data_IF_833015463836
#
_entry.id   IF_833015463836
#
_cell.length_a   1.000
_cell.length_b   1.000
_cell.length_c   1.000
_cell.angle_alpha   90.00
_cell.angle_beta   90.00
_cell.angle_gamma   90.00
#
_symmetry.space_group_name_H-M   'P 1'
#
loop_
_entity.id
_entity.type
_entity.pdbx_description
1 polymer ?
#
# COMPACT_ATOMS: atom_id res chain seq x y z
N UNK A 1 -12.08 -23.18 -25.65
CA UNK A 1 -13.07 -22.59 -25.29
C UNK A 1 -13.08 -21.43 -24.23
N UNK A 2 -12.70 -20.31 -23.96
CA UNK A 2 -12.73 -19.73 -22.59
C UNK A 2 -11.86 -20.07 -21.39
N UNK A 3 -11.27 -19.71 -20.90
CA UNK A 3 -11.28 -17.62 -20.68
C UNK A 3 -9.76 -17.66 -20.04
N UNK A 4 -9.09 -16.64 -20.82
CA UNK A 4 -8.00 -15.91 -20.26
C UNK A 4 -8.55 -14.76 -19.54
N UNK A 5 -8.78 -14.70 -18.22
CA UNK A 5 -8.81 -13.54 -18.07
C UNK A 5 -7.60 -13.15 -18.00
N UNK A 6 -7.91 -11.42 -18.73
CA UNK A 6 -6.48 -10.44 -18.34
C UNK A 6 -6.86 -9.73 -17.36
N UNK A 7 -6.99 -10.28 -16.39
CA UNK A 7 -7.48 -9.44 -14.65
C UNK A 7 -5.86 -8.79 -14.81
N UNK A 8 -6.00 -7.24 -14.76
CA UNK A 8 -4.65 -6.44 -14.14
C UNK A 8 -3.11 -6.50 -15.24
N UNK A 9 -3.09 -6.34 -16.43
CA UNK A 9 -2.24 -5.12 -16.76
C UNK A 9 -2.61 -4.40 -17.03
N UNK A 10 -1.51 -2.96 -16.44
CA UNK A 10 -1.32 -1.70 -16.75
C UNK A 10 -2.56 -1.18 -17.72
N UNK A 11 -2.22 -2.14 -19.19
CA UNK A 11 -2.59 -1.19 -20.73
C UNK A 11 -4.41 -2.07 -20.42
N UNK A 12 -4.17 -3.01 -19.81
CA UNK A 12 -5.79 -3.40 -19.91
C UNK A 12 -6.65 -2.21 -19.12
N UNK A 13 -6.12 -2.46 -17.78
CA UNK A 13 -7.08 -1.16 -17.12
C UNK A 13 -6.80 -0.09 -17.79
N UNK A 14 -6.03 0.81 -18.35
CA UNK A 14 -5.89 2.09 -19.82
C UNK A 14 -7.05 1.86 -20.11
N UNK A 15 -6.96 0.35 -21.08
CA UNK A 15 -7.55 0.11 -22.11
C UNK A 15 -9.46 0.61 -21.77
N UNK A 16 -9.69 0.07 -20.35
CA UNK A 16 -10.67 0.04 -19.87
C UNK A 16 -11.96 1.80 -19.73
N UNK A 17 -10.83 2.74 -19.59
CA UNK A 17 -10.89 4.35 -19.18
C UNK A 17 -11.85 4.55 -20.23
N UNK A 18 -11.78 4.28 -21.14
CA UNK A 18 -12.54 5.14 -22.65
C UNK A 18 -12.29 3.97 -24.24
N UNK A 19 -13.85 3.89 -24.39
CA UNK A 19 -14.24 2.80 -25.61
C UNK A 19 -12.22 3.30 -26.80
N UNK A 20 -12.48 5.03 -26.88
CA UNK A 20 -11.64 5.36 -27.97
C UNK A 20 -9.93 5.00 -27.60
N UNK A 21 -9.64 5.19 -26.29
CA UNK A 21 -8.56 4.74 -25.59
C UNK A 21 -8.23 3.39 -26.14
N UNK A 22 -9.68 2.31 -25.22
CA UNK A 22 -9.43 0.99 -25.85
C UNK A 22 -9.12 0.91 -27.71
N UNK A 23 -9.38 1.38 -28.57
CA UNK A 23 -9.16 0.79 -29.91
C UNK A 23 -7.85 1.81 -30.42
N UNK A 24 -7.60 2.77 -29.65
CA UNK A 24 -6.04 3.36 -29.90
C UNK A 24 -4.91 1.92 -29.60
N UNK A 25 -5.10 1.93 -28.11
CA UNK A 25 -4.09 0.76 -27.63
C UNK A 25 -4.24 -0.17 -28.55
N UNK A 26 -5.39 -0.95 -28.72
CA UNK A 26 -6.04 -2.14 -29.64
C UNK A 26 -4.93 -2.15 -31.17
N UNK A 27 -5.15 -1.07 -31.80
CA UNK A 27 -3.90 -0.70 -33.06
C UNK A 27 -2.99 -0.63 -33.16
N UNK A 28 -2.17 0.02 -31.84
CA UNK A 28 -0.95 0.18 -31.61
C UNK A 28 -0.44 -1.03 -31.46
N UNK A 29 -1.21 -2.28 -30.55
CA UNK A 29 -0.64 -3.48 -30.69
C UNK A 29 -0.88 -3.93 -31.84
N UNK A 30 -1.74 -4.11 -32.37
CA UNK A 30 -2.01 -5.01 -33.46
C UNK A 30 -0.85 -4.72 -34.62
N UNK A 31 -0.19 -3.10 -34.42
CA UNK A 31 0.33 -3.15 -36.00
C UNK A 31 1.87 -3.40 -35.83
N UNK A 32 2.36 -3.50 -34.20
CA UNK A 32 3.45 -3.93 -33.59
C UNK A 32 3.26 -5.28 -32.97
N UNK A 33 3.53 -6.63 -33.43
CA UNK A 33 3.03 -8.06 -33.38
C UNK A 33 4.45 -7.99 -32.23
N UNK A 34 5.40 -7.42 -32.27
CA UNK A 34 6.35 -7.96 -31.29
C UNK A 34 6.74 -6.78 -30.27
N UNK A 35 5.55 -5.87 -30.00
CA UNK A 35 5.66 -4.65 -28.71
C UNK A 35 5.72 -5.48 -27.69
N UNK A 36 5.68 -6.86 -26.87
CA UNK A 36 5.83 -7.45 -25.85
C UNK A 36 7.18 -7.54 -25.78
N UNK A 37 8.40 -7.75 -26.78
CA UNK A 37 9.31 -7.88 -26.59
C UNK A 37 10.32 -6.95 -26.74
N UNK A 38 9.60 -5.98 -26.97
CA UNK A 38 10.39 -4.40 -27.16
C UNK A 38 11.05 -3.57 -25.42
N UNK A 39 11.47 -2.68 -25.85
CA UNK A 39 11.86 -2.10 -24.37
C UNK A 39 11.06 -1.40 -23.98
N UNK A 40 11.08 -1.31 -22.34
CA UNK A 40 9.95 -0.46 -21.86
C UNK A 40 9.64 0.78 -21.69
N UNK A 41 10.53 1.54 -22.39
CA UNK A 41 10.41 2.75 -23.04
C UNK A 41 10.12 2.68 -24.28
N UNK A 42 9.70 2.02 -25.71
CA UNK A 42 9.21 1.55 -26.65
C UNK A 42 7.73 1.04 -26.33
N UNK A 43 7.51 0.58 -25.66
CA UNK A 43 6.35 0.21 -24.95
C UNK A 43 5.37 1.25 -24.52
N UNK A 44 6.45 1.89 -23.53
CA UNK A 44 5.67 3.19 -22.88
C UNK A 44 5.20 4.30 -24.33
N UNK A 45 6.10 4.65 -25.04
CA UNK A 45 5.88 5.50 -26.08
C UNK A 45 4.79 4.80 -27.49
N UNK A 46 4.72 4.15 -27.28
CA UNK A 46 3.66 3.02 -29.00
C UNK A 46 2.51 2.89 -28.44
N UNK A 47 2.60 2.20 -26.95
CA UNK A 47 1.25 1.79 -26.31
C UNK A 47 0.21 2.62 -24.97
N UNK A 48 1.27 3.83 -24.74
CA UNK A 48 0.78 4.99 -23.53
C UNK A 48 0.93 6.10 -24.06
N UNK A 49 1.57 6.56 -24.62
CA UNK A 49 1.70 7.92 -25.14
C UNK A 49 1.20 8.12 -26.44
N UNK A 50 1.64 7.19 -27.03
CA UNK A 50 0.78 7.05 -28.36
C UNK A 50 -0.67 6.64 -28.87
N UNK A 51 -1.42 6.31 -27.89
CA UNK A 51 -3.03 6.23 -27.87
C UNK A 51 -3.38 7.62 -27.15
N UNK A 52 -2.43 8.03 -26.15
CA UNK A 52 -3.28 9.05 -25.53
C UNK A 52 -3.07 10.29 -26.38
N UNK A 53 -1.91 10.42 -26.88
CA UNK A 53 -2.05 11.91 -28.35
C UNK A 53 -3.07 11.63 -29.14
N UNK A 54 -3.73 10.82 -29.67
CA UNK A 54 -4.75 10.44 -30.76
C UNK A 54 -6.26 10.70 -29.53
N UNK A 55 -6.61 10.83 -28.31
CA UNK A 55 -7.88 11.42 -27.61
C UNK A 55 -7.77 13.33 -27.69
N UNK A 56 -7.59 13.40 -28.81
CA UNK A 56 -8.08 15.47 -29.22
C UNK A 56 -8.77 15.60 -28.38
N UNK A 57 -8.42 16.98 -27.62
CA UNK A 57 -9.25 17.94 -26.73
C UNK A 57 -10.68 18.21 -26.42
N UNK A 58 -11.38 17.32 -27.31
CA UNK A 58 -12.85 17.65 -28.08
C UNK A 58 -13.72 16.20 -26.67
N UNK A 59 -13.11 15.39 -26.56
CA UNK A 59 -13.06 14.15 -25.54
C UNK A 59 -13.03 14.16 -24.27
N UNK A 60 -13.83 14.55 -23.26
CA UNK A 60 -13.74 14.15 -21.98
C UNK A 60 -12.91 13.03 -21.30
N UNK A 61 -12.19 12.72 -20.60
CA UNK A 61 -11.15 13.48 -19.87
C UNK A 61 -10.20 14.24 -20.17
N UNK A 62 -10.11 15.53 -20.00
CA UNK A 62 -8.70 16.20 -20.57
C UNK A 62 -7.20 16.07 -19.60
N UNK A 63 -7.59 15.16 -18.39
CA UNK A 63 -6.38 14.71 -17.63
C UNK A 63 -6.57 12.91 -17.32
N UNK A 64 -5.73 12.37 -16.90
CA UNK A 64 -5.43 11.44 -16.59
C UNK A 64 -4.33 11.38 -15.50
N UNK A 65 -4.70 10.29 -14.26
CA UNK A 65 -3.60 10.10 -13.23
C UNK A 65 -3.41 8.55 -13.04
N UNK A 66 -1.96 8.58 -13.44
CA UNK A 66 -1.44 7.15 -12.95
C UNK A 66 -1.25 7.21 -11.60
N UNK A 67 -1.90 6.29 -10.49
CA UNK A 67 -1.25 5.72 -9.28
C UNK A 67 -0.86 4.57 -9.08
N UNK A 68 0.50 4.91 -8.51
CA UNK A 68 1.37 3.41 -8.74
C UNK A 68 1.87 3.64 -7.08
N UNK A 69 1.53 2.23 -6.54
CA UNK A 69 1.45 2.16 -5.25
C UNK A 69 2.67 1.08 -5.12
N UNK A 70 3.84 1.50 -3.93
CA UNK A 70 4.87 0.87 -3.62
C UNK A 70 5.91 0.66 -4.56
N UNK A 71 6.26 1.47 -5.27
CA UNK A 71 7.59 1.13 -6.71
C UNK A 71 9.01 0.80 -6.64
N UNK A 72 9.01 0.78 -5.28
CA UNK A 72 10.53 0.31 -4.26
C UNK A 72 10.05 -1.45 -4.35
N UNK A 73 9.07 -2.11 -4.39
CA UNK A 73 8.65 -3.09 -4.17
C UNK A 73 8.93 -4.21 -5.93
N UNK A 74 9.41 -2.96 -6.67
CA UNK A 74 10.12 -4.03 -7.88
C UNK A 74 10.73 -4.58 -7.78
N UNK A 75 11.04 -5.51 -7.91
CA UNK A 75 12.17 -6.70 -7.81
C UNK A 75 13.69 -6.06 -9.06
N UNK A 76 13.95 -4.91 -10.23
CA UNK A 76 14.67 -4.61 -10.41
C UNK A 76 15.02 -3.41 -10.26
N UNK A 77 15.77 -2.80 -10.11
CA UNK A 77 16.44 -1.20 -9.69
C UNK A 77 16.84 -0.62 -11.04
N UNK A 78 17.42 -1.07 -11.92
CA UNK A 78 17.49 -0.84 -13.24
C UNK A 78 15.79 -0.60 -14.06
N UNK A 79 14.94 -1.25 -14.46
CA UNK A 79 13.83 -1.26 -14.22
C UNK A 79 13.30 0.17 -13.60
N UNK A 80 13.24 0.19 -12.02
CA UNK A 80 12.72 1.14 -11.44
C UNK A 80 13.18 2.40 -12.03
N UNK A 81 14.36 2.56 -12.45
CA UNK A 81 14.99 3.57 -12.85
C UNK A 81 14.48 4.62 -14.22
N UNK A 82 14.32 2.87 -15.10
CA UNK A 82 13.81 3.48 -16.31
C UNK A 82 11.88 3.83 -16.24
N UNK A 83 11.56 3.40 -15.70
CA UNK A 83 9.92 3.39 -15.17
C UNK A 83 9.92 5.23 -14.79
N UNK A 84 10.81 5.75 -13.72
CA UNK A 84 10.63 7.14 -13.19
C UNK A 84 11.20 8.15 -14.56
N UNK A 85 11.91 7.72 -15.14
CA UNK A 85 12.55 8.82 -16.16
C UNK A 85 11.09 8.61 -17.54
N UNK A 86 10.36 7.28 -17.37
CA UNK A 86 9.35 7.17 -18.81
C UNK A 86 8.45 8.09 -17.78
N UNK A 87 7.94 8.18 -16.67
CA UNK A 87 7.25 9.42 -15.86
C UNK A 87 7.88 10.50 -16.21
N UNK A 88 9.22 10.98 -15.92
CA UNK A 88 8.99 11.90 -16.01
C UNK A 88 9.35 12.98 -18.11
N UNK A 89 9.19 12.15 -19.03
CA UNK A 89 9.00 12.06 -20.20
C UNK A 89 7.32 12.23 -20.55
N UNK A 90 6.07 11.65 -19.60
CA UNK A 90 5.36 11.79 -19.70
C UNK A 90 4.40 13.14 -19.31
N UNK A 91 5.24 14.43 -18.76
CA UNK A 91 4.87 15.72 -18.53
C UNK A 91 5.11 16.46 -19.72
N UNK A 92 6.32 16.01 -20.43
CA UNK A 92 6.06 16.70 -21.59
C UNK A 92 5.22 16.53 -22.72
N UNK A 93 4.32 15.70 -22.24
CA UNK A 93 2.84 16.03 -22.91
C UNK A 93 1.72 16.70 -23.01
N UNK A 94 1.59 17.41 -24.28
CA UNK A 94 0.90 19.03 -24.64
C UNK A 94 -0.89 18.33 -24.72
N UNK A 95 -0.60 17.37 -25.51
CA UNK A 95 -2.16 17.31 -25.59
C UNK A 95 -3.33 16.78 -24.89
N UNK A 96 -2.60 15.79 -23.88
CA UNK A 96 -3.33 15.75 -22.68
C UNK A 96 -2.53 15.83 -21.45
N UNK A 97 -3.22 15.92 -20.26
CA UNK A 97 -2.75 16.26 -19.24
C UNK A 97 -2.58 14.93 -18.51
N UNK A 98 -1.12 13.94 -18.74
CA UNK A 98 -1.21 12.93 -18.07
C UNK A 98 -0.51 13.32 -16.43
N UNK A 99 -1.23 12.68 -15.15
CA UNK A 99 -0.16 12.81 -14.09
C UNK A 99 0.28 11.85 -13.21
N UNK A 100 1.37 11.64 -12.44
CA UNK A 100 1.64 10.71 -11.67
C UNK A 100 1.77 10.73 -10.28
N UNK A 101 1.11 9.65 -9.39
CA UNK A 101 1.08 10.15 -7.93
C UNK A 101 1.87 8.83 -7.89
N UNK A 102 3.17 8.62 -7.50
CA UNK A 102 3.84 7.36 -6.80
C UNK A 102 3.90 7.96 -5.08
N UNK A 103 3.89 6.43 -4.87
CA UNK A 103 3.97 5.66 -3.56
C UNK A 103 5.36 4.92 -3.10
N UNK A 104 6.48 5.04 -2.75
CA UNK A 104 7.58 4.23 -2.78
C UNK A 104 8.17 4.40 -0.92
N UNK A 105 9.21 3.80 -0.14
CA UNK A 105 10.28 3.89 0.10
C UNK A 105 11.35 4.67 -0.77
N UNK A 106 12.42 5.82 0.36
CA UNK A 106 13.23 6.60 0.12
C UNK A 106 14.20 5.69 -0.95
N UNK A 107 14.07 4.54 -1.13
CA UNK A 107 15.30 3.50 -1.53
C UNK A 107 16.41 3.79 -2.39
N UNK A 108 17.76 3.91 -2.32
CA UNK A 108 19.00 4.67 -2.84
C UNK A 108 18.56 4.86 -4.97
N UNK A 109 18.23 3.88 -5.08
CA UNK A 109 17.55 3.94 -7.17
C UNK A 109 16.78 4.99 -7.35
N UNK A 110 15.64 5.25 -6.49
CA UNK A 110 14.62 6.36 -6.63
C UNK A 110 15.00 7.07 -6.11
N UNK A 111 15.86 7.52 -4.88
CA UNK A 111 16.45 9.17 -4.42
C UNK A 111 17.08 9.69 -5.53
N UNK A 112 18.17 8.32 -6.47
CA UNK A 112 19.18 9.17 -7.33
C UNK A 112 18.47 9.25 -8.74
N UNK A 113 17.14 9.01 -9.36
CA UNK A 113 16.48 9.27 -10.29
C UNK A 113 15.78 10.77 -10.00
N UNK A 114 15.18 10.89 -8.83
CA UNK A 114 14.40 12.02 -8.74
C UNK A 114 15.52 13.20 -8.08
N UNK A 115 16.74 13.12 -7.91
CA UNK A 115 17.83 14.23 -7.46
C UNK A 115 17.63 14.69 -8.78
N UNK A 116 17.58 14.20 -10.21
CA UNK A 116 18.51 14.26 -11.22
C UNK A 116 17.22 14.72 -12.07
N UNK A 117 15.70 14.44 -11.67
CA UNK A 117 15.03 15.28 -12.35
C UNK A 117 14.23 16.13 -11.47
N UNK A 118 14.33 17.58 -12.67
CA UNK A 118 14.36 19.25 -12.08
C UNK A 118 12.90 18.97 -10.78
N UNK A 119 13.35 19.93 -10.14
CA UNK A 119 12.32 20.25 -9.00
C UNK A 119 10.93 20.81 -9.29
N UNK A 120 10.86 21.47 -10.80
CA UNK A 120 9.91 22.09 -10.91
C UNK A 120 8.50 20.73 -11.97
N UNK A 121 9.18 19.60 -11.93
CA UNK A 121 8.68 18.05 -12.35
C UNK A 121 8.49 17.12 -11.80
N UNK A 122 8.50 17.74 -10.33
CA UNK A 122 8.35 16.73 -8.94
C UNK A 122 7.83 17.43 -8.04
N UNK A 123 7.14 16.91 -7.29
CA UNK A 123 6.74 17.41 -5.99
C UNK A 123 7.08 15.93 -4.52
N UNK A 124 7.50 16.19 -3.75
CA UNK A 124 7.89 15.01 -2.87
C UNK A 124 7.41 15.64 -1.66
N UNK A 125 6.89 14.61 -1.17
CA UNK A 125 5.93 14.55 0.10
C UNK A 125 7.14 13.56 0.92
N UNK A 126 7.75 13.64 2.20
CA UNK A 126 8.56 12.70 2.96
C UNK A 126 7.40 12.60 4.10
N UNK A 127 6.37 11.56 4.19
CA UNK A 127 5.95 11.56 5.49
C UNK A 127 6.44 11.58 6.98
N UNK A 128 7.54 10.68 6.91
CA UNK A 128 8.41 11.14 7.84
C UNK A 128 9.23 12.06 8.46
N UNK A 129 9.28 13.28 7.82
CA UNK A 129 8.92 15.07 8.39
C UNK A 129 8.05 15.48 8.68
N UNK A 130 6.98 14.45 9.13
CA UNK A 130 5.51 15.06 9.47
C UNK A 130 6.08 14.71 11.39
N UNK A 131 5.65 15.99 12.13
CA UNK A 131 5.96 15.90 13.61
C UNK A 131 5.38 14.45 14.02
N UNK A 132 6.37 14.06 14.83
CA UNK A 132 5.77 12.83 15.78
C UNK A 132 4.86 13.31 16.48
N UNK A 133 4.15 14.45 17.18
CA UNK A 133 3.67 15.24 18.11
C UNK A 133 2.09 15.13 17.34
N UNK A 134 2.17 15.57 15.78
CA UNK A 134 1.20 15.41 14.65
C UNK A 134 0.52 14.18 14.71
N UNK A 135 1.52 13.16 14.89
CA UNK A 135 1.24 11.51 14.04
C UNK A 135 0.47 10.68 15.67
N UNK A 136 1.32 10.96 16.20
CA UNK A 136 0.60 10.93 17.59
C UNK A 136 -0.67 11.71 18.19
N UNK A 137 -1.12 12.22 18.03
CA UNK A 137 -2.32 12.99 18.18
C UNK A 137 -3.34 12.32 17.15
N UNK A 138 -2.99 12.33 15.61
CA UNK A 138 -3.92 11.56 14.94
C UNK A 138 -4.43 10.20 15.20
N UNK A 139 -3.07 9.35 16.27
CA UNK A 139 -3.08 8.19 16.49
C UNK A 139 -3.74 7.87 17.76
N UNK A 140 -3.65 9.23 18.79
CA UNK A 140 -5.06 9.06 19.80
C UNK A 140 -6.29 9.12 19.20
N UNK A 141 -6.96 9.96 18.43
CA UNK A 141 -7.93 10.42 17.81
C UNK A 141 -8.61 8.80 17.15
N UNK A 142 -7.84 8.41 16.74
CA UNK A 142 -7.62 7.18 15.99
C UNK A 142 -8.45 6.29 17.11
N UNK A 143 -7.58 6.21 17.38
CA UNK A 143 -7.76 4.53 18.95
C UNK A 143 -8.71 5.08 19.74
N UNK A 144 -8.93 6.15 20.30
CA UNK A 144 -10.28 6.54 20.94
C UNK A 144 -11.44 6.72 20.82
N UNK A 145 -11.64 6.72 19.19
CA UNK A 145 -12.62 6.35 17.89
C UNK A 145 -12.78 5.12 17.92
N UNK A 146 -11.55 4.26 17.17
CA UNK A 146 -12.40 2.76 17.32
C UNK A 146 -12.26 2.24 18.64
N UNK A 147 -11.64 2.06 19.48
CA UNK A 147 -11.84 1.71 20.92
C UNK A 147 -12.96 1.86 21.68
N UNK A 148 -14.06 3.37 21.55
CA UNK A 148 -14.79 3.73 22.11
C UNK A 148 -15.93 3.02 21.00
N UNK A 149 -15.97 2.72 19.83
CA UNK A 149 -17.06 2.05 19.00
C UNK A 149 -17.45 0.33 19.45
N UNK A 150 -15.98 -0.10 19.98
CA UNK A 150 -15.74 -1.29 20.83
C UNK A 150 -16.31 -1.00 21.90
N UNK A 151 -16.42 -0.43 22.77
CA UNK A 151 -17.20 0.20 24.06
C UNK A 151 -18.38 0.30 23.69
N UNK A 152 -18.64 0.77 23.00
CA UNK A 152 -20.51 1.18 22.45
C UNK A 152 -21.21 -0.16 22.16
N UNK A 153 -20.17 -0.98 21.45
CA UNK A 153 -20.68 -2.38 20.48
C UNK A 153 -21.26 -3.54 22.03
N UNK A 154 -20.27 -3.03 23.31
CA UNK A 154 -20.43 -4.12 24.02
C UNK A 154 -20.63 -2.99 25.83
N UNK A 155 -21.63 -2.88 26.12
CA UNK A 155 -21.95 -2.18 27.11
C UNK A 155 -21.76 -2.88 28.83
N UNK A 156 -21.20 -4.27 28.95
CA UNK A 156 -20.69 -4.59 29.84
C UNK A 156 -18.62 -4.74 30.04
N UNK A 157 -18.36 -3.80 28.82
CA UNK A 157 -17.52 -3.07 29.50
C UNK A 157 -17.52 -1.77 30.47
N UNK A 158 -16.39 -1.14 30.97
CA UNK A 158 -16.58 -0.50 31.83
C UNK A 158 -16.92 0.90 31.29
N UNK A 159 -17.63 1.76 31.98
CA UNK A 159 -17.91 3.29 31.63
C UNK A 159 -16.75 3.83 31.52
N UNK A 160 -15.62 3.58 31.99
CA UNK A 160 -14.07 3.98 31.93
C UNK A 160 -13.53 3.36 30.59
N UNK A 161 -13.78 2.74 29.67
CA UNK A 161 -13.34 2.05 28.80
C UNK A 161 -12.77 2.95 27.35
N UNK A 162 -11.47 2.74 27.27
CA UNK A 162 -10.30 1.64 27.50
C UNK A 162 -9.92 2.73 28.65
N UNK A 163 -10.31 3.58 29.23
CA UNK A 163 -9.40 4.89 29.36
C UNK A 163 -8.16 5.34 29.05
N UNK A 164 -7.85 6.69 29.25
CA UNK A 164 -7.27 7.55 29.01
C UNK A 164 -5.61 7.22 28.94
N UNK A 165 -5.06 6.61 30.01
CA UNK A 165 -3.81 5.79 30.41
C UNK A 165 -3.65 4.44 29.29
N UNK A 166 -4.68 3.72 29.40
CA UNK A 166 -4.65 2.78 28.28
C UNK A 166 -4.05 3.65 26.51
N UNK A 167 -4.77 4.65 26.35
CA UNK A 167 -5.05 5.14 24.59
C UNK A 167 -3.46 5.67 25.00
N UNK A 168 -2.63 6.45 25.98
CA UNK A 168 -1.60 6.84 25.94
C UNK A 168 -0.54 5.90 25.73
N UNK A 169 -0.47 4.98 26.52
CA UNK A 169 0.42 3.51 26.35
C UNK A 169 0.67 2.91 24.54
N UNK A 170 -1.07 2.92 24.05
CA UNK A 170 -1.12 2.34 23.11
C UNK A 170 -1.06 3.25 21.80
N UNK A 171 -0.68 4.70 22.11
CA UNK A 171 -0.02 5.32 21.12
C UNK A 171 1.43 5.57 21.47
N UNK A 172 2.18 5.08 22.22
CA UNK A 172 3.78 5.12 22.51
C UNK A 172 4.31 3.77 22.23
N UNK A 173 3.22 2.33 21.79
CA UNK A 173 3.37 1.25 21.27
C UNK A 173 3.31 1.40 19.90
N UNK A 174 2.73 1.95 19.58
CA UNK A 174 2.48 2.20 17.86
C UNK A 174 3.63 2.78 17.18
N UNK A 175 3.99 3.79 17.80
CA UNK A 175 5.30 4.23 17.25
C UNK A 175 5.15 5.19 16.28
N UNK A 176 4.21 5.70 16.10
CA UNK A 176 4.01 6.28 14.41
C UNK A 176 3.52 5.58 14.12
N UNK A 177 2.87 4.45 13.87
CA UNK A 177 2.48 3.43 12.78
C UNK A 177 0.95 3.43 12.78
N UNK A 178 0.36 3.74 12.00
CA UNK A 178 -1.18 3.38 11.76
C UNK A 178 -1.26 1.96 11.65
N UNK A 179 -0.77 1.15 10.80
CA UNK A 179 -0.70 -0.05 10.48
C UNK A 179 -1.02 -1.07 11.88
N UNK A 180 -0.45 -0.52 12.82
CA UNK A 180 -0.23 -1.45 13.98
C UNK A 180 -1.23 -0.82 14.97
N UNK A 181 -1.84 0.93 15.18
CA UNK A 181 -3.00 0.84 15.76
C UNK A 181 -4.57 0.04 15.38
N UNK A 182 -4.80 -0.33 13.83
CA UNK A 182 -5.61 -0.87 13.11
C UNK A 182 -5.37 -2.06 13.28
N UNK A 183 -4.54 -2.54 13.45
CA UNK A 183 -4.83 -4.17 13.75
C UNK A 183 -4.77 -4.24 15.25
N UNK A 184 -4.60 -3.40 16.09
CA UNK A 184 -4.73 -3.73 17.51
C UNK A 184 -6.48 -3.59 17.30
N UNK A 185 -6.99 -2.56 17.41
CA UNK A 185 -8.20 -2.03 16.96
C UNK A 185 -8.75 -3.41 16.63
N UNK A 186 -8.60 -4.05 15.72
CA UNK A 186 -9.29 -5.39 14.43
C UNK A 186 -8.89 -6.33 15.67
N UNK A 187 -7.66 -6.29 15.91
CA UNK A 187 -7.51 -7.57 16.94
C UNK A 187 -8.30 -7.55 18.34
N UNK A 188 -8.38 -6.84 18.57
CA UNK A 188 -9.47 -6.44 20.28
C UNK A 188 -10.79 -7.21 19.62
N UNK A 189 -10.85 -6.03 18.28
CA UNK A 189 -12.73 -6.27 17.94
C UNK A 189 -12.97 -7.60 17.78
N UNK A 190 -12.81 -8.77 17.25
CA UNK A 190 -12.38 -9.39 16.80
C UNK A 190 -13.19 -10.80 17.52
N UNK A 191 -13.28 -10.28 19.23
CA UNK A 191 -13.40 -11.76 19.90
C UNK A 191 -14.79 -10.83 20.52
N UNK A 192 -15.67 -11.95 20.77
CA UNK A 192 -16.91 -10.99 21.16
C UNK A 192 -17.31 -11.38 22.82
N UNK A 193 -16.40 -11.91 23.41
CA UNK A 193 -16.46 -12.16 25.08
C UNK A 193 -15.85 -11.04 25.64
N UNK A 194 -16.67 -10.27 26.76
CA UNK A 194 -15.39 -8.85 27.43
C UNK A 194 -14.52 -9.66 28.28
N UNK A 195 -14.24 -10.89 28.50
CA UNK A 195 -13.22 -11.41 29.09
C UNK A 195 -12.22 -11.59 28.63
N UNK A 196 -12.59 -12.02 26.91
CA UNK A 196 -11.10 -11.94 25.75
C UNK A 196 -10.89 -10.72 25.35
N UNK A 197 -11.78 -9.88 24.81
CA UNK A 197 -11.24 -8.29 24.70
C UNK A 197 -10.55 -8.28 25.79
N UNK A 198 -10.58 -7.98 26.87
CA UNK A 198 -9.66 -7.71 28.04
C UNK A 198 -8.55 -8.02 27.80
N UNK A 199 -8.22 -9.84 27.95
CA UNK A 199 -6.84 -10.47 27.71
C UNK A 199 -6.37 -9.54 26.56
N UNK A 200 -6.80 -9.87 24.99
CA UNK A 200 -6.66 -9.32 23.88
C UNK A 200 -5.74 -7.96 23.96
N UNK A 201 -6.39 -7.48 24.43
CA UNK A 201 -5.79 -5.65 24.73
C UNK A 201 -4.83 -5.60 26.10
N UNK A 202 -4.52 -6.67 27.65
CA UNK A 202 -3.29 -6.95 28.12
C UNK A 202 -2.77 -7.23 27.44
N UNK A 203 -2.44 -8.16 26.53
CA UNK A 203 -1.70 -9.12 25.89
C UNK A 203 -0.84 -8.22 25.04
N UNK A 204 -1.69 -6.49 24.29
CA UNK A 204 -0.92 -5.86 23.82
C UNK A 204 -0.10 -5.00 24.21
N UNK A 205 -0.87 -4.45 25.54
CA UNK A 205 -0.21 -3.72 26.30
C UNK A 205 1.62 -4.37 26.71
N UNK A 206 1.18 -5.91 27.27
CA UNK A 206 2.60 -6.46 27.34
C UNK A 206 3.67 -6.05 26.46
N UNK A 207 3.53 -6.41 24.98
CA UNK A 207 4.03 -6.17 24.21
C UNK A 207 5.17 -5.18 23.82
N UNK A 208 4.46 -4.21 24.40
CA UNK A 208 4.85 -2.64 24.66
C UNK A 208 5.58 -2.63 25.27
N UNK A 209 5.52 -3.06 26.95
CA UNK A 209 6.53 -2.88 27.87
C UNK A 209 7.83 -3.84 28.17
N UNK A 210 8.01 -4.89 26.85
CA UNK A 210 9.13 -5.46 26.59
C UNK A 210 9.51 -4.83 25.45
N UNK A 211 9.28 -4.08 24.45
CA UNK A 211 10.17 -3.27 23.33
C UNK A 211 10.77 -2.32 23.78
N UNK A 212 12.20 -2.19 24.28
CA UNK A 212 12.97 -0.57 24.24
C UNK A 212 13.63 -0.47 22.33
N UNK A 213 13.05 0.16 21.81
CA UNK A 213 14.68 0.43 20.98
C UNK A 213 13.82 1.08 19.69
N UNK A 214 14.51 1.74 18.71
CA UNK A 214 13.73 2.50 17.65
C UNK A 214 13.29 2.18 16.56
N UNK A 215 13.05 1.04 16.36
CA UNK A 215 13.17 -0.06 14.56
C UNK A 215 10.68 -0.19 15.11
N UNK A 216 10.58 0.58 14.11
CA UNK A 216 9.15 0.43 13.99
C UNK A 216 8.61 -1.23 13.54
N UNK A 217 9.71 -1.80 12.59
CA UNK A 217 9.41 -2.68 12.03
C UNK A 217 9.51 -4.27 12.99
N UNK A 218 9.70 -3.89 14.59
CA UNK A 218 9.75 -5.24 15.43
C UNK A 218 8.53 -5.11 16.32
N UNK A 219 7.80 -3.65 16.34
CA UNK A 219 6.30 -3.12 16.99
C UNK A 219 5.29 -4.22 15.87
N UNK A 220 5.67 -4.15 14.52
CA UNK A 220 4.93 -4.69 13.91
C UNK A 220 5.16 -6.27 13.96
N UNK A 221 6.20 -6.97 13.90
CA UNK A 221 6.38 -7.96 13.75
C UNK A 221 5.81 -9.04 15.21
N UNK A 222 6.25 -7.88 16.31
CA UNK A 222 5.66 -8.58 17.51
C UNK A 222 3.70 -8.51 17.41
N UNK A 223 3.42 -7.58 16.97
CA UNK A 223 1.47 -7.58 17.00
C UNK A 223 1.08 -8.56 15.87
N UNK A 224 2.01 -8.86 14.94
CA UNK A 224 1.40 -9.85 14.00
C UNK A 224 1.88 -11.25 14.61
N UNK A 225 2.33 -10.96 15.47
CA UNK A 225 3.24 -12.51 16.17
C UNK A 225 1.50 -12.90 16.61
N UNK A 226 1.73 -11.97 17.51
CA UNK A 226 0.91 -11.65 18.78
C UNK A 226 -0.71 -12.62 18.25
N UNK A 227 -1.21 -11.32 16.98
CA UNK A 227 -2.36 -12.23 16.32
C UNK A 227 -2.32 -13.36 16.30
N UNK A 228 -1.13 -13.88 15.68
CA UNK A 228 -0.90 -15.02 14.83
C UNK A 228 -0.87 -16.37 16.05
N UNK A 229 -0.41 -16.31 17.07
CA UNK A 229 -0.66 -16.99 18.49
C UNK A 229 -1.98 -16.91 18.90
N UNK A 230 -2.88 -16.35 18.89
CA UNK A 230 -4.30 -15.76 19.63
C UNK A 230 -5.04 -16.77 18.61
N UNK A 231 -4.85 -16.52 17.10
CA UNK A 231 -5.68 -17.05 15.91
C UNK A 231 -5.77 -18.54 16.16
N UNK A 232 -4.39 -19.40 16.42
CA UNK A 232 -4.18 -20.61 16.67
C UNK A 232 -5.58 -21.43 18.16
N UNK A 233 -5.75 -22.58 17.88
CA UNK A 233 -6.50 -22.80 18.83
C UNK A 233 -5.89 -23.70 20.01
N UNK A 234 -5.89 -22.53 21.32
CA UNK A 234 -5.20 -23.06 22.42
C UNK A 234 -5.66 -24.28 22.90
N UNK A 235 -6.57 -25.10 22.52
CA UNK A 235 -7.53 -26.70 23.34
C UNK A 235 -7.80 -27.20 21.95
N UNK A 236 -6.97 -27.34 20.76
CA UNK A 236 -7.26 -28.10 19.76
C UNK A 236 -6.03 -29.11 19.72
N UNK A 237 -6.21 -30.37 19.15
CA UNK A 237 -5.30 -31.33 19.41
C UNK A 237 -3.76 -30.61 18.60
N UNK A 238 -2.94 -31.21 18.72
CA UNK A 238 -1.81 -30.83 18.06
C UNK A 238 -1.93 -31.70 16.39
N UNK A 239 -2.92 -32.35 15.69
CA UNK A 239 -3.60 -32.33 14.81
C UNK A 239 -3.73 -31.20 14.01
N UNK A 240 -5.31 -31.19 14.70
CA UNK A 240 -5.84 -29.78 14.53
C UNK A 240 -4.80 -28.57 14.60
N UNK A 241 -3.92 -28.20 15.09
CA UNK A 241 -2.78 -26.83 15.30
C UNK A 241 -1.69 -26.83 13.90
N UNK A 242 -1.15 -28.61 13.18
CA UNK A 242 -0.93 -28.89 12.44
C UNK A 242 -1.60 -28.52 10.96
N UNK A 243 -2.96 -28.70 11.06
CA UNK A 243 -3.51 -28.53 10.04
C UNK A 243 -3.61 -27.28 9.49
N UNK A 244 -3.93 -26.59 10.97
CA UNK A 244 -4.33 -24.87 10.49
C UNK A 244 -2.77 -24.55 10.52
N UNK A 245 -1.71 -24.44 10.43
CA UNK A 245 -0.09 -24.23 10.35
C UNK A 245 0.36 -24.31 8.83
N UNK A 246 -0.03 -25.80 8.67
CA UNK A 246 -0.25 -26.04 6.88
C UNK A 246 -1.16 -25.22 6.33
N UNK A 247 -2.19 -24.99 6.91
CA UNK A 247 -2.75 -24.08 5.82
C UNK A 247 -2.59 -22.10 5.67
N UNK A 248 -1.83 -21.92 7.14
CA UNK A 248 -1.73 -21.02 6.92
C UNK A 248 -0.32 -20.84 6.03
N UNK A 249 0.53 -21.64 6.29
CA UNK A 249 1.66 -21.59 5.55
C UNK A 249 1.41 -21.55 3.86
N UNK A 250 0.28 -22.42 3.49
CA UNK A 250 0.13 -22.65 2.00
C UNK A 250 -0.61 -21.40 2.02
N UNK A 251 -1.38 -20.83 2.96
CA UNK A 251 -1.91 -19.06 2.19
C UNK A 251 -1.44 -18.04 1.80
N UNK A 252 -0.37 -18.26 3.24
CA UNK A 252 1.18 -17.28 3.36
C UNK A 252 2.13 -17.28 2.23
N UNK A 253 2.73 -18.89 1.51
CA UNK A 253 3.22 -19.08 0.64
C UNK A 253 2.52 -18.73 -0.96
N UNK A 254 1.22 -18.64 -0.81
CA UNK A 254 0.44 -18.56 -1.89
C UNK A 254 0.36 -16.84 -2.06
N UNK A 255 0.09 -16.36 -1.01
CA UNK A 255 0.42 -14.71 -0.89
C UNK A 255 1.79 -14.04 -1.47
N UNK A 256 2.95 -14.71 -1.02
CA UNK A 256 4.00 -14.60 -1.31
C UNK A 256 4.56 -15.15 -2.98
N UNK A 257 4.51 -15.86 -3.43
CA UNK A 257 4.13 -16.44 -4.96
C UNK A 257 3.31 -15.49 -5.91
N UNK A 258 2.08 -15.11 -5.03
CA UNK A 258 1.16 -14.21 -5.88
C UNK A 258 1.57 -12.80 -5.64
N UNK A 259 2.34 -12.31 -4.45
CA UNK A 259 2.81 -10.91 -4.64
C UNK A 259 3.69 -10.60 -5.92
N UNK A 260 4.53 -11.60 -6.31
CA UNK A 260 5.52 -11.70 -7.17
C UNK A 260 4.52 -11.82 -8.53
N UNK A 261 3.26 -12.08 -8.94
CA UNK A 261 2.50 -12.15 -9.82
C UNK A 261 1.55 -10.41 -9.42
N UNK A 262 1.50 -10.35 -8.47
CA UNK A 262 -0.04 -9.13 -8.45
C UNK A 262 1.13 -7.95 -7.99
N UNK A 263 2.51 -7.79 -7.83
CA UNK A 263 3.65 -6.60 -7.81
C UNK A 263 3.38 -5.89 -9.08
N UNK A 264 2.58 -5.99 -9.67
CA UNK A 264 2.27 -5.30 -11.40
C UNK A 264 1.25 -4.32 -11.12
N UNK A 265 0.43 -4.70 -10.16
CA UNK A 265 -0.84 -4.02 -10.00
C UNK A 265 -0.96 -2.26 -9.58
N UNK A 266 -1.00 -1.52 -10.81
CA UNK A 266 -0.62 -0.07 -10.22
C UNK A 266 -2.36 -0.22 -10.06
N UNK A 267 -3.08 0.39 -8.76
CA UNK A 267 -4.17 0.88 -8.97
C UNK A 267 -4.96 2.48 -8.81
N UNK A 268 -5.67 2.51 -9.47
CA UNK A 268 -6.53 3.99 -10.22
C UNK A 268 -7.19 4.61 -9.03
N UNK A 269 -7.26 5.64 -8.19
CA UNK A 269 -8.05 6.54 -7.94
C UNK A 269 -8.19 7.65 -8.36
N UNK A 270 -9.18 8.15 -8.57
CA UNK A 270 -9.22 9.67 -9.19
C UNK A 270 -9.34 11.17 -7.96
N UNK A 271 -8.69 11.51 -8.07
CA UNK A 271 -8.33 13.16 -7.03
C UNK A 271 -7.69 14.02 -8.33
N UNK A 272 -8.21 14.85 -7.76
CA UNK A 272 -7.72 16.74 -8.35
C UNK A 272 -6.50 17.02 -7.62
N UNK A 273 -5.22 17.09 -8.63
CA UNK A 273 -4.09 17.59 -7.67
C UNK A 273 -2.79 17.33 -8.42
N UNK A 274 -1.76 17.86 -7.93
CA UNK A 274 -0.27 18.17 -8.87
C UNK A 274 0.45 16.54 -8.56
N UNK A 275 1.00 16.53 -9.37
CA UNK A 275 2.24 15.00 -9.45
C UNK A 275 2.41 15.27 -7.94
N UNK A 276 1.71 14.39 -6.98
CA UNK A 276 2.50 13.89 -5.26
C UNK A 276 3.37 13.23 -5.48
N UNK A 277 4.32 12.85 -5.40
CA UNK A 277 4.95 11.39 -4.88
C UNK A 277 5.13 11.93 -3.25
N UNK A 278 4.54 10.62 -3.02
CA UNK A 278 4.49 10.37 -1.15
C UNK A 278 5.60 9.31 -1.21
N UNK A 279 6.11 9.73 -0.24
CA UNK A 279 7.20 8.66 0.78
C UNK A 279 6.66 8.34 1.69
N UNK A 280 5.78 6.94 1.61
CA UNK A 280 4.40 6.35 2.54
C UNK A 280 5.57 5.46 3.56
N UNK A 281 6.19 5.24 3.69
CA UNK A 281 7.41 4.33 4.95
C UNK A 281 8.20 5.33 5.64
N UNK A 282 7.58 5.18 7.12
CA UNK A 282 8.59 5.25 8.22
C UNK A 282 9.62 3.67 7.93
N UNK A 283 9.43 3.03 7.52
CA UNK A 283 10.23 1.74 7.04
C UNK A 283 11.63 1.76 6.76
N UNK A 284 12.79 1.92 7.52
CA UNK A 284 13.63 2.01 7.09
C UNK A 284 14.10 1.38 5.92
N UNK A 285 15.18 1.71 4.72
CA UNK A 285 15.41 1.11 3.24
C UNK A 285 16.00 -0.18 3.64
N UNK A 286 15.29 -1.10 3.03
CA UNK A 286 16.03 -2.73 3.05
C UNK A 286 17.32 -2.65 3.25
N UNK A 287 18.15 -2.77 4.35
CA UNK A 287 19.79 -3.08 5.17
C UNK A 287 19.73 -4.20 3.81
N UNK A 288 21.04 -3.82 2.96
CA UNK A 288 21.90 -4.23 1.94
C UNK A 288 22.47 -5.26 2.17
#
# INVERSE_FOLDING_TARGET
MASSEPASSFLGVLAQKSQSLQRYIGDAVRKNANIATQSLGDQWRQVVLGPLSKLSGDSYPSSYILVIDALDECDNDDDIRIILKLFAEAQTFQTIRLRVLLTSRPEIPIRHVFHQIPETKHQGLVLHHISPSIIDHDITIFLKHNLGLIGQKKPSLSACWPGEETVNQLVQIASGLFIWAATACRFIQEVEKVILIRKRLAAILQIGSSIVGEQPEKYLNEIYTTVLRHSIPAKGSEEEKEEFLSMLRDILGSIERSMTVLKTCMQFSTFQGTILVYFISRLPPKEG
#
